data_IF_868758239730
#
_entry.id   IF_868758239730
#
_cell.length_a   1.000
_cell.length_b   1.000
_cell.length_c   1.000
_cell.angle_alpha   90.00
_cell.angle_beta   90.00
_cell.angle_gamma   90.00
#
_symmetry.space_group_name_H-M   'P 1'
#
loop_
_entity.id
_entity.type
_entity.pdbx_description
1 polymer ?
#
# COMPACT_ATOMS: atom_id res chain seq x y z
N UNK A 1 -0.87 -41.79 20.19
CA UNK A 1 -0.17 -40.60 18.93
C UNK A 1 0.67 -39.98 19.60
N UNK A 2 2.22 -40.25 19.08
CA UNK A 2 3.62 -39.97 20.13
C UNK A 2 3.55 -38.28 20.10
N UNK A 3 3.65 -37.54 21.16
CA UNK A 3 4.01 -36.27 21.09
C UNK A 3 4.66 -35.40 20.26
N UNK A 4 5.66 -36.22 20.21
CA UNK A 4 6.75 -35.43 19.05
C UNK A 4 6.29 -35.61 17.94
N UNK A 5 5.41 -36.58 17.44
CA UNK A 5 4.84 -36.87 15.93
C UNK A 5 3.49 -35.68 15.87
N UNK A 6 3.08 -35.65 16.90
CA UNK A 6 1.92 -34.43 16.61
C UNK A 6 2.27 -33.32 16.69
N UNK A 7 3.45 -32.90 17.08
CA UNK A 7 3.92 -31.29 16.86
C UNK A 7 5.02 -31.37 15.83
N UNK A 8 5.79 -32.34 15.67
CA UNK A 8 6.25 -32.38 14.20
C UNK A 8 4.59 -32.18 12.66
N UNK A 9 3.76 -32.59 13.19
CA UNK A 9 2.16 -32.54 11.65
C UNK A 9 2.67 -31.29 12.05
N UNK A 10 1.71 -30.54 13.32
CA UNK A 10 1.62 -29.00 13.33
C UNK A 10 2.60 -28.21 12.77
N UNK A 11 3.97 -28.20 12.36
CA UNK A 11 4.94 -27.69 12.16
C UNK A 11 4.97 -27.67 10.69
N UNK A 12 4.65 -28.81 9.90
CA UNK A 12 4.61 -29.03 8.95
C UNK A 12 3.32 -28.06 8.14
N UNK A 13 2.56 -28.56 9.08
CA UNK A 13 1.42 -27.35 8.69
C UNK A 13 1.25 -26.27 8.79
N UNK A 14 2.11 -26.08 9.30
CA UNK A 14 2.02 -24.27 9.97
C UNK A 14 3.20 -24.33 8.67
N UNK A 15 4.33 -24.47 8.42
CA UNK A 15 5.18 -24.25 7.28
C UNK A 15 4.44 -24.73 5.80
N UNK A 16 3.60 -25.04 5.83
CA UNK A 16 3.07 -25.30 4.44
C UNK A 16 2.37 -24.48 4.00
N UNK A 17 1.16 -23.90 5.17
CA UNK A 17 0.25 -22.94 4.73
C UNK A 17 1.78 -21.64 4.60
N UNK A 18 2.66 -21.08 5.79
CA UNK A 18 3.50 -20.12 5.28
C UNK A 18 3.59 -19.62 4.12
N UNK A 19 4.49 -20.83 3.34
CA UNK A 19 4.69 -20.87 1.93
C UNK A 19 3.68 -20.79 1.02
N UNK A 20 2.81 -21.34 0.78
CA UNK A 20 1.52 -21.08 0.55
C UNK A 20 0.68 -19.41 0.23
N UNK A 21 0.71 -18.77 1.30
CA UNK A 21 0.63 -17.50 1.94
C UNK A 21 1.63 -16.54 1.14
N UNK A 22 3.12 -16.93 1.59
CA UNK A 22 4.29 -16.32 0.81
C UNK A 22 4.03 -16.18 -0.71
N UNK A 23 3.79 -16.96 -1.46
CA UNK A 23 3.47 -17.47 -2.82
C UNK A 23 1.77 -16.52 -3.45
N UNK A 24 1.11 -16.47 -2.63
CA UNK A 24 -0.13 -15.40 -2.82
C UNK A 24 -0.14 -14.29 -2.42
N UNK A 25 1.05 -14.08 -1.77
CA UNK A 25 1.27 -12.54 -1.51
C UNK A 25 2.40 -11.57 -3.01
N UNK A 26 3.43 -12.88 -2.85
CA UNK A 26 4.33 -12.25 -4.33
C UNK A 26 3.16 -12.81 -5.72
N UNK A 27 2.18 -13.15 -6.03
CA UNK A 27 1.59 -13.12 -7.17
C UNK A 27 0.95 -11.57 -6.53
N UNK A 28 0.01 -11.05 -5.54
CA UNK A 28 -0.67 -10.22 -5.46
C UNK A 28 0.36 -9.12 -5.58
N UNK A 29 1.51 -9.27 -4.99
CA UNK A 29 2.14 -7.96 -5.45
C UNK A 29 2.64 -7.60 -6.79
N UNK A 30 2.64 -8.73 -7.54
CA UNK A 30 2.58 -8.79 -9.30
C UNK A 30 1.85 -7.87 -9.91
N UNK A 31 0.43 -8.39 -9.24
CA UNK A 31 -0.76 -7.82 -10.23
C UNK A 31 -1.08 -6.45 -9.55
N UNK A 32 -0.73 -5.87 -8.03
CA UNK A 32 -0.65 -4.55 -7.62
C UNK A 32 0.27 -3.38 -9.06
N UNK A 33 1.24 -4.42 -8.95
CA UNK A 33 2.39 -3.99 -9.57
C UNK A 33 1.85 -3.18 -11.43
N UNK A 34 1.57 -4.43 -12.07
CA UNK A 34 0.51 -4.53 -12.98
C UNK A 34 -0.66 -3.35 -13.17
N UNK A 35 -1.73 -3.59 -11.84
CA UNK A 35 -2.31 -2.61 -11.56
C UNK A 35 -1.67 -0.96 -11.68
N UNK A 36 -0.94 -0.68 -11.13
CA UNK A 36 -0.31 0.55 -10.60
C UNK A 36 0.16 1.49 -11.94
N UNK A 37 0.88 0.62 -12.89
CA UNK A 37 0.94 0.72 -14.00
C UNK A 37 0.13 1.26 -15.16
N UNK A 38 -0.81 0.23 -15.09
CA UNK A 38 -1.43 0.32 -16.47
C UNK A 38 -2.28 1.67 -15.90
N UNK A 39 -2.81 2.22 -14.80
CA UNK A 39 -3.52 2.76 -14.06
C UNK A 39 -2.29 4.26 -14.59
N UNK A 40 -1.32 4.16 -14.52
CA UNK A 40 -0.45 5.31 -14.67
C UNK A 40 -0.65 5.83 -16.44
N UNK A 41 -0.80 4.93 -17.16
CA UNK A 41 -0.98 4.87 -18.84
C UNK A 41 -2.29 5.55 -19.04
N UNK A 42 -3.03 5.03 -18.42
CA UNK A 42 -4.52 5.94 -18.36
C UNK A 42 -4.82 6.97 -18.22
N UNK A 43 -3.84 7.30 -16.92
CA UNK A 43 -3.62 8.60 -16.32
C UNK A 43 -3.33 9.80 -17.48
N UNK A 44 -2.25 9.44 -17.81
CA UNK A 44 -1.47 10.07 -18.79
C UNK A 44 -2.14 10.09 -20.12
N UNK A 45 -3.04 9.13 -20.77
CA UNK A 45 -4.09 9.48 -21.82
C UNK A 45 -4.68 10.37 -21.25
N UNK A 46 -5.62 10.67 -19.85
CA UNK A 46 -6.78 10.85 -19.33
C UNK A 46 -5.97 12.57 -19.27
N UNK A 47 -4.37 12.76 -19.45
CA UNK A 47 -3.97 14.14 -18.55
C UNK A 47 -3.97 14.57 -20.43
N UNK A 48 -2.95 13.98 -21.59
CA UNK A 48 -2.84 14.67 -22.79
C UNK A 48 -4.13 15.05 -23.63
N UNK A 49 -5.39 14.39 -23.69
CA UNK A 49 -6.54 14.56 -24.18
C UNK A 49 -7.32 15.66 -23.34
N UNK A 50 -7.45 15.42 -21.81
CA UNK A 50 -8.03 16.16 -20.44
C UNK A 50 -9.56 16.30 -20.71
N UNK A 51 -10.24 17.10 -21.47
CA UNK A 51 -11.92 16.60 -21.13
C UNK A 51 -12.18 16.60 -22.41
N UNK A 52 -11.62 16.38 -23.40
CA UNK A 52 -11.97 15.58 -24.42
C UNK A 52 -11.76 13.83 -24.50
N UNK A 53 -10.82 13.02 -23.07
CA UNK A 53 -10.73 12.29 -23.54
C UNK A 53 -12.11 11.13 -23.03
N UNK A 54 -12.23 10.16 -23.60
CA UNK A 54 -12.87 9.28 -23.83
C UNK A 54 -13.62 8.65 -22.50
N UNK A 55 -14.84 8.89 -22.36
CA UNK A 55 -15.59 8.92 -21.07
C UNK A 55 -15.32 7.61 -20.67
N UNK A 56 -15.21 6.13 -21.66
CA UNK A 56 -14.89 5.16 -21.21
C UNK A 56 -13.53 5.20 -19.90
N UNK A 57 -12.55 5.59 -20.82
CA UNK A 57 -11.61 5.86 -19.93
C UNK A 57 -11.83 6.63 -18.38
N UNK A 58 -12.53 7.61 -18.27
CA UNK A 58 -12.97 8.10 -16.59
C UNK A 58 -14.16 7.09 -16.08
N UNK A 59 -14.17 5.68 -16.14
CA UNK A 59 -14.91 4.65 -15.28
C UNK A 59 -13.46 4.82 -14.90
N UNK A 60 -13.62 4.36 -13.26
CA UNK A 60 -12.88 3.22 -12.35
C UNK A 60 -13.59 2.30 -12.26
N UNK A 61 -11.96 1.23 -12.66
CA UNK A 61 -12.52 -0.18 -12.66
C UNK A 61 -11.44 -0.70 -11.72
N UNK A 62 -12.03 -1.15 -10.42
CA UNK A 62 -11.49 -2.10 -9.29
C UNK A 62 -10.89 -3.36 -10.39
N UNK A 63 -9.68 -3.16 -10.18
CA UNK A 63 -9.08 -5.38 -10.11
C UNK A 63 -9.71 -6.19 -10.07
N UNK A 64 -9.40 -6.99 -10.24
CA UNK A 64 -9.84 -8.32 -9.80
C UNK A 64 -8.16 -9.07 -8.69
N UNK A 65 -8.50 -9.53 -7.29
CA UNK A 65 -7.50 -10.06 -6.73
C UNK A 65 -7.70 -11.42 -6.29
N UNK A 66 -7.14 -12.04 -6.38
CA UNK A 66 -7.30 -13.29 -6.34
C UNK A 66 -6.42 -13.86 -4.91
N UNK A 67 -7.51 -14.51 -3.98
CA UNK A 67 -6.92 -14.69 -2.48
C UNK A 67 -7.28 -16.27 -2.28
N UNK A 68 -6.54 -17.10 -3.27
CA UNK A 68 -7.47 -18.40 -2.94
C UNK A 68 -6.87 -18.94 -1.53
N UNK A 69 -5.73 -19.19 -1.99
CA UNK A 69 -4.89 -20.04 -0.31
C UNK A 69 -5.38 -19.12 0.66
N UNK A 70 -5.66 -17.93 0.89
CA UNK A 70 -5.76 -17.18 2.33
C UNK A 70 -7.47 -17.55 2.63
N UNK A 71 -8.62 -17.56 1.82
CA UNK A 71 -9.86 -17.77 1.86
C UNK A 71 -9.66 -18.99 2.00
N UNK A 72 -9.09 -20.50 1.42
CA UNK A 72 -9.44 -21.52 2.07
C UNK A 72 -8.83 -21.92 3.60
N UNK A 73 -7.81 -20.53 3.94
CA UNK A 73 -7.08 -21.33 5.22
C UNK A 73 -7.32 -20.18 6.32
N UNK A 74 -8.66 -19.20 6.40
CA UNK A 74 -8.45 -18.25 6.99
C UNK A 74 -8.81 -18.05 8.33
N UNK A 75 -9.52 -19.71 8.59
CA UNK A 75 -9.87 -20.29 9.86
C UNK A 75 -8.61 -21.03 10.27
N UNK A 76 -7.26 -21.02 9.68
CA UNK A 76 -6.25 -21.87 10.05
C UNK A 76 -5.01 -21.05 10.16
N UNK A 77 -5.53 -19.38 10.06
CA UNK A 77 -3.99 -18.70 10.03
C UNK A 77 -3.84 -18.41 12.18
N UNK A 78 -4.67 -19.17 12.53
CA UNK A 78 -3.69 -19.34 14.30
C UNK A 78 -2.43 -20.14 14.28
N UNK A 79 -2.17 -20.95 13.11
CA UNK A 79 -1.48 -21.87 13.58
C UNK A 79 -0.42 -21.44 13.27
N UNK A 80 -0.03 -20.63 12.96
CA UNK A 80 1.20 -19.20 12.28
C UNK A 80 1.74 -18.50 13.78
N UNK A 81 1.07 -18.01 14.60
CA UNK A 81 0.60 -17.73 15.64
C UNK A 81 0.06 -16.04 15.67
N UNK A 82 -0.29 -15.68 16.82
CA UNK A 82 -1.49 -14.78 16.95
C UNK A 82 -0.90 -13.41 16.16
N UNK A 83 0.42 -12.95 16.63
CA UNK A 83 1.33 -11.79 15.54
C UNK A 83 1.17 -12.00 14.42
N UNK A 84 1.79 -13.34 13.78
CA UNK A 84 1.40 -13.24 11.99
C UNK A 84 0.32 -13.89 11.38
N UNK A 85 -0.55 -13.93 12.05
CA UNK A 85 -2.05 -14.36 11.91
C UNK A 85 -2.88 -12.90 11.68
N UNK A 86 -2.47 -11.91 12.66
CA UNK A 86 -2.99 -10.24 12.26
C UNK A 86 -3.05 -10.03 11.60
N UNK A 87 -1.00 -9.99 11.23
CA UNK A 87 -0.69 -9.35 9.91
C UNK A 87 -1.12 -9.88 8.50
N UNK A 88 -1.13 -10.58 8.48
CA UNK A 88 -2.10 -11.84 7.39
C UNK A 88 -3.24 -10.96 7.05
N UNK A 89 -4.03 -11.42 7.98
CA UNK A 89 -5.52 -10.81 8.34
C UNK A 89 -5.95 -9.26 7.79
N UNK A 90 -5.10 -8.30 8.22
CA UNK A 90 -4.45 -7.06 7.70
C UNK A 90 -4.44 -6.79 6.15
N UNK A 91 -3.43 -7.48 5.62
CA UNK A 91 -2.67 -7.20 4.44
C UNK A 91 -3.85 -8.15 3.73
N UNK A 92 -4.41 -9.58 4.00
CA UNK A 92 -5.26 -9.59 2.81
C UNK A 92 -7.11 -9.27 3.10
N UNK A 93 -7.48 -8.59 3.98
CA UNK A 93 -8.78 -8.05 4.22
C UNK A 93 -8.78 -6.68 3.44
N UNK A 94 -7.96 -6.15 2.49
CA UNK A 94 -8.28 -4.93 1.24
C UNK A 94 -8.27 -5.31 0.41
N UNK A 95 -7.75 -6.23 -0.09
CA UNK A 95 -8.20 -7.26 -0.96
C UNK A 95 -9.48 -8.02 -1.56
N UNK A 96 -10.05 -8.43 0.22
CA UNK A 96 -11.15 -9.72 0.12
C UNK A 96 -12.97 -8.29 -0.02
N UNK A 97 -13.71 -8.37 -0.91
CA UNK A 97 -14.91 -8.01 -1.30
C UNK A 97 -15.14 -6.81 -1.99
N UNK A 98 -14.15 -6.51 -2.54
CA UNK A 98 -14.06 -6.03 -3.76
C UNK A 98 -14.64 -6.42 -4.91
N UNK A 99 -16.03 -6.05 -5.21
CA UNK A 99 -16.63 -6.34 -6.55
C UNK A 99 -16.14 -6.13 -7.94
N UNK A 100 -15.86 -6.75 -8.79
CA UNK A 100 -14.97 -6.06 -9.73
C UNK A 100 -15.74 -5.98 -10.96
N UNK A 101 -16.87 -6.46 -11.01
CA UNK A 101 -17.52 -6.67 -11.96
C UNK A 101 -18.97 -5.52 -11.71
N UNK A 102 -18.32 -4.30 -10.43
CA UNK A 102 -19.14 -3.84 -10.24
C UNK A 102 -18.31 -2.09 -11.32
N UNK A 103 -18.75 -1.24 -12.86
CA UNK A 103 -18.29 -0.53 -13.14
C UNK A 103 -19.11 0.99 -12.54
N UNK A 104 -18.31 1.69 -12.22
CA UNK A 104 -18.54 2.82 -12.35
C UNK A 104 -19.30 3.60 -13.15
N UNK A 105 -20.45 4.86 -12.81
CA UNK A 105 -20.31 5.35 -13.86
C UNK A 105 -19.05 6.78 -14.50
N UNK A 106 -18.90 7.24 -15.48
CA UNK A 106 -18.19 7.99 -15.81
C UNK A 106 -17.65 9.00 -14.81
N UNK A 107 -16.90 9.58 -14.30
CA UNK A 107 -16.61 10.68 -13.23
C UNK A 107 -15.71 12.10 -14.15
N UNK A 108 -15.84 12.94 -13.52
CA UNK A 108 -15.21 13.96 -13.98
C UNK A 108 -13.50 13.92 -14.10
N UNK A 109 -13.48 14.74 -14.97
CA UNK A 109 -12.18 14.74 -15.55
C UNK A 109 -10.97 15.00 -14.24
N UNK A 110 -10.85 16.03 -13.39
CA UNK A 110 -10.26 16.26 -12.22
C UNK A 110 -10.64 15.06 -11.14
N UNK A 111 -11.45 14.55 -10.98
CA UNK A 111 -12.05 13.65 -10.05
C UNK A 111 -11.11 12.76 -10.37
N UNK A 112 -11.58 12.13 -11.58
CA UNK A 112 -10.81 10.73 -12.20
C UNK A 112 -9.82 11.05 -11.88
N UNK A 113 -8.64 11.91 -12.28
CA UNK A 113 -7.24 12.35 -12.15
C UNK A 113 -6.36 11.94 -10.41
N UNK A 114 -7.37 12.68 -9.74
CA UNK A 114 -7.38 12.67 -8.47
C UNK A 114 -7.22 11.35 -7.76
N UNK A 115 -8.20 10.83 -8.30
CA UNK A 115 -8.75 8.81 -7.41
C UNK A 115 -7.56 8.19 -8.01
N UNK A 116 -7.22 8.36 -9.60
CA UNK A 116 -6.54 7.44 -9.95
C UNK A 116 -4.91 8.07 -9.15
N UNK A 117 -4.42 9.17 -8.80
CA UNK A 117 -3.26 9.45 -8.56
C UNK A 117 -3.49 9.01 -7.00
N UNK A 118 -4.33 9.12 -6.16
CA UNK A 118 -4.55 8.09 -4.80
C UNK A 118 -4.22 6.75 -4.96
N UNK A 119 -4.73 6.00 -5.74
CA UNK A 119 -4.84 4.38 -6.07
C UNK A 119 -3.75 4.38 -6.47
N UNK A 120 -2.87 5.05 -6.69
CA UNK A 120 -1.65 4.43 -7.22
C UNK A 120 -0.78 5.07 -6.00
N UNK A 121 -0.77 5.69 -5.01
CA UNK A 121 -0.25 5.97 -4.12
C UNK A 121 -0.52 4.44 -2.61
N UNK A 122 -1.83 4.67 -2.87
CA UNK A 122 -2.62 3.46 -1.68
C UNK A 122 -1.77 1.93 -2.40
N UNK A 123 -1.79 1.62 -3.67
CA UNK A 123 -0.88 0.50 -3.83
C UNK A 123 0.68 0.41 -3.91
N UNK A 124 1.34 1.67 -3.71
CA UNK A 124 2.28 1.62 -3.46
C UNK A 124 2.60 1.27 -1.90
N UNK A 125 2.01 2.04 -1.07
CA UNK A 125 2.02 1.53 0.83
C UNK A 125 1.34 -0.19 0.54
N UNK A 126 0.15 -0.59 -0.37
CA UNK A 126 0.51 -2.12 0.17
C UNK A 126 1.30 -3.18 -0.28
N UNK A 127 1.88 -3.09 -0.84
CA UNK A 127 3.45 -3.08 -1.51
C UNK A 127 4.35 -3.09 -0.44
N UNK A 128 4.11 -2.40 0.70
CA UNK A 128 5.20 -2.42 1.73
C UNK A 128 4.78 -3.52 2.31
N UNK A 129 3.47 -3.34 2.77
CA UNK A 129 2.76 -4.40 3.84
C UNK A 129 3.30 -5.69 3.19
N UNK A 130 2.62 -6.11 2.11
CA UNK A 130 2.98 -7.22 1.51
C UNK A 130 4.39 -7.89 1.62
N UNK A 131 5.56 -7.21 1.33
CA UNK A 131 6.76 -7.28 1.08
C UNK A 131 7.05 -7.55 2.79
N UNK A 132 6.26 -6.75 3.61
CA UNK A 132 6.63 -7.13 5.09
C UNK A 132 6.03 -8.33 5.50
N UNK A 133 5.32 -8.72 5.38
CA UNK A 133 4.50 -10.05 5.69
C UNK A 133 5.07 -11.07 5.06
N UNK A 134 5.58 -10.67 3.80
CA UNK A 134 5.91 -11.87 3.23
C UNK A 134 7.28 -12.36 4.01
N UNK A 135 8.16 -10.97 4.34
CA UNK A 135 9.09 -11.64 5.00
C UNK A 135 9.34 -12.58 6.49
N UNK A 136 7.72 -11.59 7.50
CA UNK A 136 7.53 -12.51 8.16
C UNK A 136 7.37 -14.12 7.90
N UNK A 137 6.72 -14.78 6.70
CA UNK A 137 6.12 -15.99 6.68
C UNK A 137 7.67 -16.57 6.03
N UNK A 138 8.51 -15.54 5.76
CA UNK A 138 9.86 -16.73 4.95
C UNK A 138 10.67 -16.77 6.35
N UNK A 139 10.89 -15.61 7.48
CA UNK A 139 11.31 -15.97 8.67
C UNK A 139 11.02 -17.19 9.27
N UNK A 140 9.39 -17.29 9.40
CA UNK A 140 8.83 -18.31 10.28
C UNK A 140 9.03 -19.46 9.83
N UNK A 141 9.02 -19.91 8.85
CA UNK A 141 9.43 -20.88 8.05
C UNK A 141 11.48 -21.20 7.83
N UNK A 142 11.76 -20.50 7.94
CA UNK A 142 13.22 -20.37 7.59
C UNK A 142 14.46 -20.69 9.19
N UNK A 143 13.48 -19.84 10.06
CA UNK A 143 14.02 -19.85 11.73
C UNK A 143 14.89 -18.78 11.31
N UNK A 144 15.27 -17.78 10.58
CA UNK A 144 15.78 -16.27 10.46
C UNK A 144 15.02 -15.36 11.74
N UNK A 145 15.51 -14.61 11.85
CA UNK A 145 15.66 -13.38 12.51
C UNK A 145 13.61 -12.53 12.28
N UNK A 146 13.14 -12.39 12.69
CA UNK A 146 11.89 -12.20 12.56
C UNK A 146 11.76 -10.42 12.03
N UNK A 147 11.41 -9.52 10.94
CA UNK A 147 11.53 -7.88 11.10
C UNK A 147 10.52 -7.15 12.21
N UNK A 148 10.17 -8.13 12.75
CA UNK A 148 8.93 -7.70 13.91
C UNK A 148 6.94 -7.35 13.04
N UNK A 149 6.62 -6.90 14.29
CA UNK A 149 5.08 -7.27 13.44
C UNK A 149 4.79 -5.93 12.54
N UNK A 150 3.87 -6.10 12.22
CA UNK A 150 3.66 -4.84 10.81
C UNK A 150 3.26 -3.81 11.30
N UNK A 151 2.57 -3.64 12.17
CA UNK A 151 1.92 -2.61 13.00
C UNK A 151 3.15 -1.24 13.65
N UNK A 152 4.33 -2.07 14.11
CA UNK A 152 5.20 -1.09 14.47
C UNK A 152 6.26 -0.34 12.82
N UNK A 153 6.59 -0.98 12.12
CA UNK A 153 7.02 -1.14 10.78
C UNK A 153 5.63 0.87 10.28
N UNK A 154 4.70 0.54 10.30
CA UNK A 154 3.16 1.28 10.03
C UNK A 154 3.71 2.49 10.88
N UNK A 155 3.80 2.58 12.16
CA UNK A 155 3.99 3.53 12.91
C UNK A 155 5.48 4.38 12.72
N UNK A 156 6.18 3.68 12.02
CA UNK A 156 7.71 4.32 11.88
C UNK A 156 7.18 5.12 11.01
N UNK A 157 6.63 4.24 9.88
CA UNK A 157 6.29 4.43 8.61
C UNK A 157 5.73 6.24 8.44
N UNK A 158 4.84 6.47 9.41
CA UNK A 158 3.69 7.55 9.20
C UNK A 158 4.47 8.63 10.47
N UNK A 159 5.19 8.16 10.81
CA UNK A 159 6.45 9.05 11.67
C UNK A 159 7.46 9.65 10.50
N UNK A 160 8.09 8.93 9.74
CA UNK A 160 8.66 9.49 8.62
C UNK A 160 7.91 10.81 7.86
N UNK A 161 6.83 9.81 7.35
CA UNK A 161 5.62 10.80 6.75
C UNK A 161 5.71 12.77 7.36
N UNK A 162 5.27 12.05 8.54
CA UNK A 162 4.56 13.52 9.52
C UNK A 162 6.17 14.37 9.45
N UNK A 163 7.54 13.69 9.64
CA UNK A 163 8.64 14.46 9.72
C UNK A 163 9.00 15.11 8.27
N UNK A 164 8.90 14.41 6.91
CA UNK A 164 9.06 14.56 5.76
C UNK A 164 8.30 15.47 5.43
N UNK A 165 6.98 16.18 5.40
CA UNK A 165 5.97 16.55 6.22
C UNK A 165 6.03 17.76 6.47
N UNK A 166 6.53 18.20 7.60
CA UNK A 166 7.05 19.37 8.29
C UNK A 166 8.60 19.82 7.79
N UNK A 167 9.13 19.00 7.57
CA UNK A 167 10.51 19.32 6.90
C UNK A 167 10.32 20.43 5.51
N UNK A 168 9.08 19.60 4.75
CA UNK A 168 8.76 20.44 3.39
C UNK A 168 8.34 21.72 3.55
N UNK A 169 7.18 21.85 4.29
CA UNK A 169 6.15 22.97 4.69
C UNK A 169 7.33 24.17 5.66
N UNK A 170 8.47 23.54 6.38
CA UNK A 170 9.39 24.15 7.07
C UNK A 170 10.20 25.33 5.56
N UNK A 171 10.64 24.14 4.79
CA UNK A 171 11.53 24.70 3.55
C UNK A 171 10.61 25.92 2.58
N UNK A 172 9.20 25.32 2.47
CA UNK A 172 8.37 26.25 1.77
C UNK A 172 8.00 27.58 2.75
N UNK A 173 8.14 27.67 3.90
CA UNK A 173 7.68 29.28 4.71
C UNK A 173 8.78 29.58 4.62
N UNK A 174 10.30 29.14 4.75
CA UNK A 174 10.97 30.03 5.04
C UNK A 174 11.75 30.47 3.38
N UNK A 175 11.50 29.81 2.36
CA UNK A 175 11.37 30.99 0.88
C UNK A 175 10.35 31.78 1.19
N UNK A 176 9.16 31.47 1.27
CA UNK A 176 8.29 32.73 1.35
C UNK A 176 8.60 34.22 2.15
N UNK A 177 9.23 33.41 3.32
CA UNK A 177 9.78 34.63 4.22
C UNK A 177 11.05 35.04 3.40
N UNK A 178 12.10 34.23 2.75
CA UNK A 178 13.03 35.13 2.36
C UNK A 178 12.87 35.89 0.99
N UNK A 179 11.15 35.55 0.10
CA UNK A 179 10.75 36.39 -0.91
C UNK A 179 10.42 38.02 0.09
N UNK A 180 9.62 37.64 0.87
CA UNK A 180 8.65 38.88 1.05
C UNK A 180 9.58 39.95 1.93
N UNK A 181 10.88 39.46 1.81
CA UNK A 181 12.08 39.99 2.66
C UNK A 181 12.80 41.24 1.41
N UNK A 182 12.81 40.31 0.39
CA UNK A 182 13.33 40.84 -1.15
C UNK A 182 12.75 41.88 -1.82
N UNK A 183 11.47 42.06 -1.54
CA UNK A 183 10.16 43.11 -1.88
C UNK A 183 9.98 44.04 -0.98
N UNK A 184 10.20 44.04 0.30
CA UNK A 184 10.19 45.19 1.26
C UNK A 184 11.64 45.55 1.05
N UNK A 185 12.49 46.17 -0.01
CA UNK A 185 13.40 47.21 0.34
C UNK A 185 13.65 48.16 1.33
N UNK A 186 14.57 48.32 2.12
CA UNK A 186 14.85 48.83 3.61
C UNK A 186 13.99 50.66 3.01
N UNK A 187 12.51 50.86 3.67
CA UNK A 187 11.96 52.26 3.62
C UNK A 187 13.01 52.80 4.98
N UNK A 188 13.40 54.06 3.52
CA UNK A 188 14.68 55.00 4.12
C UNK A 188 13.55 55.78 4.48
N UNK A 189 13.48 55.73 6.18
CA UNK A 189 12.90 56.88 7.13
C UNK A 189 13.88 58.27 7.43
N UNK A 190 14.05 58.41 6.01
CA UNK A 190 14.95 60.25 5.87
C UNK A 190 13.46 61.37 6.84
N UNK A 191 13.82 61.42 7.87
CA UNK A 191 12.50 62.61 8.33
C UNK A 191 13.98 63.55 8.77
N UNK A 192 13.61 64.66 7.85
CA UNK A 192 14.40 65.72 8.10
C UNK A 192 14.18 66.69 9.55
#
# INVERSE_FOLDING_TARGET
MNVAAKRQEEKDKANSLAFGLAAELSVLAHDIERASEMKRVVADIVRKFGPRADKELLRLQAPRWRTAIYDANINSLGVLGPSIAGDIYLVYSKFTGINPAARSEPVEYETFLRLTDSTIQEYLGDMQDITHVHKRLMTFASGKPDPGPLWATEKARKKREAQFGKENADKLIDFYSRGLESEMGPTSNKMV
#
